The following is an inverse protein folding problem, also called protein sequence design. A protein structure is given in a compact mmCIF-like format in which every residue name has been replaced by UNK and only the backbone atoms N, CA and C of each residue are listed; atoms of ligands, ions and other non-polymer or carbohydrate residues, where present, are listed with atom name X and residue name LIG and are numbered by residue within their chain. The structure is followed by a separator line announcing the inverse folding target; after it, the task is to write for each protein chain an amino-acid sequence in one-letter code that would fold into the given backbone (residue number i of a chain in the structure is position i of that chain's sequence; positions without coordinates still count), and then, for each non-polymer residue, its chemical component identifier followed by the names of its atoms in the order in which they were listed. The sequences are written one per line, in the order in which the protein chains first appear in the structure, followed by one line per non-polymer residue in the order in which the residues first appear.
data_IF_456504284070
#
_entry.id   IF_456504284070
#
_cell.length_a   1.000
_cell.length_b   1.000
_cell.length_c   1.000
_cell.angle_alpha   90.00
_cell.angle_beta   90.00
_cell.angle_gamma   90.00
#
_symmetry.space_group_name_H-M   'P 1'
#
loop_
_entity.id
_entity.type
_entity.pdbx_description
1 polymer ?
#
# COMPACT_ATOMS: atom_id res chain seq x y z
N UNK A 1 -57.82 -7.01 11.74
CA UNK A 1 -56.84 -8.26 10.93
C UNK A 1 -56.75 -7.96 9.57
N UNK A 2 -56.34 -7.60 8.70
CA UNK A 2 -54.64 -7.85 8.86
C UNK A 2 -54.28 -6.62 8.17
N UNK A 3 -52.57 -6.06 8.81
CA UNK A 3 -52.22 -5.10 8.05
C UNK A 3 -51.45 -5.52 7.13
N UNK A 4 -50.47 -5.02 6.43
CA UNK A 4 -49.42 -6.03 5.87
C UNK A 4 -49.43 -6.36 3.92
N UNK A 5 -49.27 -5.54 2.92
CA UNK A 5 -48.30 -5.94 2.15
C UNK A 5 -47.41 -4.37 1.05
N UNK A 6 -46.37 -4.65 1.22
CA UNK A 6 -45.25 -4.13 0.04
C UNK A 6 -45.42 -2.53 -0.77
N UNK A 7 -45.01 -1.66 -0.14
CA UNK A 7 -44.37 -1.03 -0.67
C UNK A 7 -43.32 -1.74 -1.47
N UNK A 8 -43.16 -1.63 -2.67
CA UNK A 8 -42.43 -2.22 -3.81
C UNK A 8 -41.69 -1.12 -4.31
N UNK A 9 -40.79 -0.41 -3.77
CA UNK A 9 -40.28 0.98 -3.86
C UNK A 9 -39.07 0.77 -5.36
N UNK A 10 -39.65 0.84 -6.41
CA UNK A 10 -38.53 0.70 -7.59
C UNK A 10 -37.36 1.82 -7.40
N UNK A 11 -36.07 0.96 -7.39
CA UNK A 11 -35.48 1.82 -7.56
C UNK A 11 -35.03 2.55 -8.98
N UNK A 12 -34.96 3.91 -8.93
CA UNK A 12 -34.79 4.70 -10.10
C UNK A 12 -33.90 4.45 -10.75
N UNK A 13 -33.53 4.37 -11.95
CA UNK A 13 -32.07 4.29 -12.98
C UNK A 13 -30.90 5.56 -12.00
N UNK A 14 -31.59 6.20 -12.01
CA UNK A 14 -30.66 7.15 -11.19
C UNK A 14 -30.04 6.92 -9.93
N UNK A 15 -30.46 6.30 -9.10
CA UNK A 15 -30.37 5.50 -7.67
C UNK A 15 -28.95 4.25 -7.56
N UNK A 16 -29.69 3.61 -9.47
CA UNK A 16 -28.25 2.47 -9.25
C UNK A 16 -26.90 3.03 -9.75
N UNK A 17 -26.67 4.20 -10.08
CA UNK A 17 -26.10 4.94 -11.40
C UNK A 17 -24.42 5.40 -9.72
N UNK A 18 -25.71 6.08 -8.88
CA UNK A 18 -25.21 6.61 -7.91
C UNK A 18 -24.09 5.78 -6.87
N UNK A 19 -24.56 4.32 -6.83
CA UNK A 19 -24.28 3.18 -6.04
C UNK A 19 -22.66 2.78 -6.51
N UNK A 20 -22.66 2.40 -8.08
CA UNK A 20 -21.93 2.43 -9.15
C UNK A 20 -20.59 3.49 -8.93
N UNK A 21 -20.63 4.74 -8.66
CA UNK A 21 -19.32 5.89 -8.04
C UNK A 21 -18.90 5.83 -6.91
N UNK A 22 -19.45 5.38 -5.96
CA UNK A 22 -18.71 4.96 -4.92
C UNK A 22 -18.06 3.89 -5.05
N UNK A 23 -18.22 2.87 -5.71
CA UNK A 23 -17.73 1.22 -5.66
C UNK A 23 -16.40 1.54 -6.96
N UNK A 24 -16.27 2.52 -7.63
CA UNK A 24 -15.26 2.17 -9.16
C UNK A 24 -14.05 2.98 -8.56
N UNK A 25 -13.56 3.77 -7.62
CA UNK A 25 -12.63 4.57 -7.62
C UNK A 25 -11.60 4.68 -6.38
N UNK A 26 -11.78 3.57 -5.22
CA UNK A 26 -10.87 3.73 -4.10
C UNK A 26 -10.31 1.89 -4.07
N UNK A 27 -10.79 0.57 -4.26
CA UNK A 27 -10.82 -0.18 -4.11
C UNK A 27 -9.16 -0.78 -4.79
N UNK A 28 -8.85 -0.20 -5.85
CA UNK A 28 -7.74 -0.09 -6.58
C UNK A 28 -6.40 0.41 -5.81
N UNK A 29 -6.68 1.76 -5.02
CA UNK A 29 -5.82 1.99 -4.67
C UNK A 29 -5.26 1.71 -2.69
N UNK A 30 -6.32 1.49 -1.97
CA UNK A 30 -5.99 0.59 -0.80
C UNK A 30 -5.18 -0.85 -1.14
N UNK A 31 -5.56 -1.49 -2.12
CA UNK A 31 -4.80 -2.21 -2.48
C UNK A 31 -3.47 -2.43 -3.17
N UNK A 32 -3.46 -1.16 -4.20
CA UNK A 32 -2.00 -1.36 -4.67
C UNK A 32 -0.86 -0.49 -2.93
N UNK A 33 -1.71 0.00 -2.52
CA UNK A 33 -0.59 0.49 -1.06
C UNK A 33 -0.25 -0.68 -0.15
N UNK A 34 -1.15 -1.39 -0.36
CA UNK A 34 -1.01 -2.86 0.74
C UNK A 34 0.05 -4.43 -0.18
N UNK A 35 -0.22 -3.85 -1.42
CA UNK A 35 0.72 -4.60 -2.25
C UNK A 35 1.80 -4.01 -2.80
N UNK A 36 2.54 -3.00 -2.24
CA UNK A 36 3.79 -2.20 -2.79
C UNK A 36 4.44 -2.53 -0.98
N UNK A 37 4.04 -2.74 -0.28
CA UNK A 37 4.62 -2.85 1.71
C UNK A 37 4.44 -4.48 1.71
N UNK A 38 3.95 -5.54 1.03
CA UNK A 38 3.90 -6.82 0.98
C UNK A 38 4.57 -7.76 0.36
N UNK A 39 4.80 -7.33 -1.14
CA UNK A 39 5.57 -7.78 -2.06
C UNK A 39 7.17 -8.05 -1.75
N UNK A 40 7.54 -8.97 -1.75
CA UNK A 40 9.00 -8.96 -2.02
C UNK A 40 9.38 -8.80 -3.65
N UNK A 41 9.61 -7.96 -3.84
CA UNK A 41 10.66 -7.70 -5.50
C UNK A 41 9.93 -6.44 -6.24
N UNK A 42 9.70 -5.48 -6.77
CA UNK A 42 8.93 -5.24 -7.76
C UNK A 42 9.45 -3.71 -7.79
N UNK A 43 11.25 -3.72 -7.97
CA UNK A 43 11.99 -2.91 -8.69
C UNK A 43 13.12 -3.80 -9.36
N UNK A 44 12.61 -3.98 -11.00
CA UNK A 44 13.32 -4.15 -11.92
C UNK A 44 12.85 -3.73 -13.37
N UNK A 45 12.63 -3.00 -13.72
CA UNK A 45 12.08 -2.62 -15.05
C UNK A 45 12.72 -1.34 -15.53
N UNK A 46 13.88 -1.78 -15.56
CA UNK A 46 14.77 -0.88 -16.64
C UNK A 46 14.16 -1.42 -17.90
N UNK A 47 14.09 -0.63 -19.11
CA UNK A 47 12.99 -0.37 -20.15
C UNK A 47 13.43 -1.47 -21.13
N UNK A 48 12.67 -2.67 -20.71
CA UNK A 48 12.21 -4.04 -21.77
C UNK A 48 10.71 -3.63 -22.21
N UNK A 49 10.66 -4.14 -23.71
CA UNK A 49 9.49 -3.96 -23.53
C UNK A 49 8.40 -4.57 -22.67
N UNK A 50 7.54 -3.01 -23.16
CA UNK A 50 6.59 -3.94 -21.56
C UNK A 50 5.50 -5.26 -22.13
N UNK A 51 6.38 -6.21 -20.92
CA UNK A 51 5.09 -7.43 -21.82
C UNK A 51 3.14 -6.87 -21.74
N UNK A 52 2.60 -7.30 -22.68
CA UNK A 52 1.05 -6.84 -22.66
C UNK A 52 0.77 -7.15 -21.48
N UNK A 53 -0.79 -6.22 -20.72
CA UNK A 53 -0.99 -7.04 -19.69
C UNK A 53 -1.39 -8.37 -19.92
N UNK A 54 -1.82 -8.85 -21.09
CA UNK A 54 -2.11 -10.57 -20.77
C UNK A 54 -0.60 -11.71 -20.89
N UNK A 55 0.72 -10.95 -20.72
CA UNK A 55 1.81 -11.78 -20.67
C UNK A 55 2.22 -11.68 -19.56
N UNK A 56 1.77 -10.80 -18.48
CA UNK A 56 1.81 -10.73 -17.53
C UNK A 56 0.68 -12.02 -16.58
N UNK A 57 0.02 -11.91 -16.97
CA UNK A 57 -1.34 -12.74 -16.62
C UNK A 57 -1.05 -13.82 -16.66
N UNK A 58 0.13 -14.64 -17.95
CA UNK A 58 0.13 -15.77 -18.26
C UNK A 58 1.04 -16.26 -17.47
N UNK A 59 2.11 -15.35 -17.33
CA UNK A 59 3.22 -16.01 -16.48
C UNK A 59 2.53 -15.87 -14.58
N UNK A 60 1.89 -14.84 -14.42
CA UNK A 60 1.61 -15.31 -12.93
C UNK A 60 0.46 -16.70 -12.55
N UNK A 61 -0.06 -16.83 -14.07
CA UNK A 61 -0.88 -17.93 -13.62
C UNK A 61 0.14 -19.30 -14.10
N UNK A 62 0.99 -19.52 -14.62
CA UNK A 62 1.91 -20.26 -14.89
C UNK A 62 2.88 -20.74 -13.27
N UNK A 63 3.05 -19.14 -12.61
CA UNK A 63 3.48 -19.41 -10.94
C UNK A 63 2.73 -20.06 -10.25
N UNK A 64 1.26 -19.62 -10.17
CA UNK A 64 0.63 -20.25 -9.57
C UNK A 64 0.33 -21.94 -9.85
N UNK A 65 0.68 -22.31 -10.92
CA UNK A 65 0.84 -23.82 -11.21
C UNK A 65 2.05 -24.42 -11.07
N UNK A 66 3.12 -23.88 -10.60
CA UNK A 66 4.65 -24.54 -10.20
C UNK A 66 4.64 -24.31 -8.94
N UNK A 67 3.81 -23.73 -8.05
CA UNK A 67 3.72 -22.86 -6.81
C UNK A 67 2.73 -22.55 -5.96
N UNK A 68 1.69 -24.18 -6.44
CA UNK A 68 0.07 -23.95 -5.72
C UNK A 68 -0.04 -23.84 -4.15
N UNK A 69 0.76 -24.23 -3.60
CA UNK A 69 1.14 -23.58 -2.17
C UNK A 69 1.57 -22.19 -1.52
N UNK A 70 1.78 -21.60 -2.68
CA UNK A 70 2.36 -20.16 -2.70
C UNK A 70 1.14 -19.05 -2.23
N UNK A 71 0.74 -18.42 -0.90
CA UNK A 71 -0.50 -17.64 -0.97
C UNK A 71 -0.08 -16.51 -1.32
N UNK A 72 1.13 -16.01 -1.69
CA UNK A 72 1.62 -14.90 -2.33
C UNK A 72 1.40 -14.95 -4.27
N UNK A 73 1.91 -15.89 -4.78
CA UNK A 73 0.87 -16.41 -5.91
C UNK A 73 0.30 -16.43 -6.41
N UNK A 74 -1.12 -17.07 -5.57
CA UNK A 74 -2.32 -16.28 -5.86
C UNK A 74 -2.90 -15.09 -5.55
N UNK A 75 -2.10 -14.40 -4.11
CA UNK A 75 -2.47 -12.89 -3.99
C UNK A 75 -2.51 -12.17 -5.26
N UNK A 76 -1.29 -12.20 -5.81
CA UNK A 76 -0.52 -11.21 -6.88
C UNK A 76 -1.47 -12.03 -8.61
N UNK A 77 -1.78 -12.86 -8.38
CA UNK A 77 -2.77 -13.40 -9.39
C UNK A 77 -4.03 -12.62 -9.32
N UNK A 78 -4.31 -12.47 -8.07
CA UNK A 78 -5.78 -12.18 -7.48
C UNK A 78 -6.03 -10.48 -8.09
N UNK A 79 -4.50 -9.77 -7.67
CA UNK A 79 -4.47 -8.49 -8.12
C UNK A 79 -4.84 -8.05 -9.07
N UNK A 80 -3.63 -8.70 -10.30
CA UNK A 80 -3.45 -8.59 -12.05
C UNK A 80 -5.02 -8.90 -12.48
N UNK A 81 -5.90 -9.86 -11.68
CA UNK A 81 -7.34 -9.89 -12.42
C UNK A 81 -7.59 -8.92 -11.80
N UNK A 82 -7.97 -8.32 -10.69
CA UNK A 82 -8.22 -7.21 -10.50
C UNK A 82 -8.76 -5.95 -11.53
N UNK A 83 -7.12 -6.01 -10.97
CA UNK A 83 -6.73 -4.57 -12.28
C UNK A 83 -7.34 -4.72 -13.77
N UNK A 84 -7.43 -5.45 -14.14
CA UNK A 84 -8.12 -6.35 -15.09
C UNK A 84 -9.42 -6.28 -15.55
N UNK A 85 -10.39 -6.08 -14.04
CA UNK A 85 -11.40 -5.92 -14.40
C UNK A 85 -12.48 -7.44 -14.54
N UNK A 86 -11.49 -8.55 -14.05
CA UNK A 86 -11.82 -9.86 -14.02
C UNK A 86 -11.79 -10.08 -12.31
N UNK A 87 -12.73 -9.70 -11.80
CA UNK A 87 -13.26 -9.48 -10.62
C UNK A 87 -13.31 -11.46 -10.25
N UNK A 88 -14.48 -11.82 -10.82
CA UNK A 88 -14.85 -13.68 -10.32
C UNK A 88 -13.69 -14.27 -10.24
N UNK A 89 -12.29 -13.91 -11.13
CA UNK A 89 -11.50 -14.61 -11.30
C UNK A 89 -9.88 -14.44 -10.02
N UNK A 90 -10.41 -13.16 -9.60
CA UNK A 90 -9.53 -12.17 -8.73
C UNK A 90 -10.35 -13.00 -7.54
N UNK A 91 -11.20 -13.03 -7.02
CA UNK A 91 -12.35 -13.58 -6.28
C UNK A 91 -11.69 -15.27 -5.83
N UNK A 92 -11.62 -16.08 -7.17
CA UNK A 92 -11.08 -17.11 -7.26
C UNK A 92 -9.42 -17.14 -6.59
N UNK A 93 -9.02 -16.37 -6.96
CA UNK A 93 -7.38 -16.19 -6.44
C UNK A 93 -7.04 -16.03 -5.14
N UNK A 94 -7.70 -14.89 -4.77
CA UNK A 94 -7.95 -14.60 -3.59
C UNK A 94 -8.45 -15.72 -2.19
N UNK A 95 -9.42 -16.49 -2.73
CA UNK A 95 -9.91 -17.62 -2.17
C UNK A 95 -8.91 -18.53 -2.06
N UNK A 96 -8.42 -19.08 -3.08
CA UNK A 96 -6.86 -19.85 -3.20
C UNK A 96 -6.07 -19.03 -1.67
N UNK A 97 -5.43 -17.92 -1.92
CA UNK A 97 -4.70 -17.02 -1.01
C UNK A 97 -5.20 -16.79 0.40
N UNK A 98 -6.12 -16.48 0.56
CA UNK A 98 -6.56 -17.29 2.22
C UNK A 98 -6.59 -18.16 2.69
N UNK A 99 -7.15 -19.63 1.86
CA UNK A 99 -7.10 -21.06 2.18
C UNK A 99 -5.72 -21.68 2.62
N UNK A 100 -4.46 -20.51 1.92
CA UNK A 100 -3.42 -20.55 2.07
C UNK A 100 -2.67 -19.72 3.29
N UNK A 101 -3.51 -18.58 3.84
CA UNK A 101 -2.76 -17.85 4.99
C UNK A 101 -4.11 -16.88 4.97
N UNK A 102 -4.97 -18.00 6.44
CA UNK A 102 -5.87 -17.44 7.05
C UNK A 102 -6.14 -16.52 8.00
N UNK A 103 -4.48 -15.87 8.20
CA UNK A 103 -4.26 -15.19 9.33
C UNK A 103 -3.77 -14.00 8.71
N UNK A 104 -4.22 -13.85 7.19
CA UNK A 104 -4.09 -12.42 6.45
C UNK A 104 -5.24 -11.40 6.61
N UNK A 105 -5.12 -10.34 7.37
CA UNK A 105 -6.59 -9.36 7.00
C UNK A 105 -6.52 -8.60 5.90
N UNK A 106 -5.45 -8.31 5.22
CA UNK A 106 -5.43 -8.00 4.21
C UNK A 106 -6.09 -8.63 2.97
N UNK A 107 -5.55 -10.08 2.64
CA UNK A 107 -6.33 -10.79 2.02
C UNK A 107 -7.63 -11.00 2.08
N UNK A 108 -8.33 -11.38 3.56
CA UNK A 108 -9.31 -11.50 3.51
C UNK A 108 -10.12 -10.13 2.94
N UNK A 109 -9.63 -8.88 3.30
CA UNK A 109 -10.05 -7.47 2.59
C UNK A 109 -10.12 -7.61 1.30
N UNK A 110 -9.32 -8.52 0.85
CA UNK A 110 -9.36 -8.21 -1.15
C UNK A 110 -10.46 -8.93 -1.35
N UNK A 111 -10.55 -10.07 -0.86
CA UNK A 111 -11.23 -11.12 -1.29
C UNK A 111 -13.01 -10.44 -1.26
N UNK A 112 -13.01 -10.04 0.09
CA UNK A 112 -14.56 -9.06 0.09
C UNK A 112 -14.57 -8.14 -0.79
N UNK A 113 -13.50 -7.19 -1.17
CA UNK A 113 -13.70 -6.75 -2.74
C UNK A 113 -14.05 -7.14 -3.79
N UNK A 114 -13.04 -8.23 -4.40
CA UNK A 114 -13.71 -8.63 -5.58
C UNK A 114 -14.83 -9.32 -5.46
N UNK A 115 -15.53 -9.78 -4.54
CA UNK A 115 -16.35 -10.17 -4.34
C UNK A 115 -17.55 -9.42 -4.29
N UNK A 116 -17.73 -8.30 -4.08
CA UNK A 116 -17.98 -7.09 -4.22
C UNK A 116 -18.19 -6.51 -5.97
N UNK A 117 -17.13 -6.43 -6.33
CA UNK A 117 -17.16 -5.76 -7.89
C UNK A 117 -17.20 -6.99 -8.46
N UNK A 118 -17.79 -8.44 -8.35
CA UNK A 118 -17.85 -9.46 -8.99
C UNK A 118 -19.46 -9.50 -8.67
N UNK A 119 -20.33 -9.25 -8.25
CA UNK A 119 -21.59 -9.52 -7.73
C UNK A 119 -22.62 -8.44 -9.20
N UNK A 120 -23.52 -8.97 -9.54
CA UNK A 120 -24.45 -8.53 -10.57
C UNK A 120 -25.54 -7.55 -9.90
N UNK A 121 -26.00 -8.34 -8.80
CA UNK A 121 -27.30 -7.94 -8.37
C UNK A 121 -26.89 -7.53 -6.77
N UNK A 122 -26.22 -7.51 -6.11
CA UNK A 122 -26.30 -7.44 -4.78
C UNK A 122 -24.88 -6.44 -4.16
N UNK A 123 -25.37 -5.08 -3.85
CA UNK A 123 -24.11 -4.09 -4.11
C UNK A 123 -23.28 -4.56 -2.52
N UNK A 124 -23.44 -5.59 -1.75
CA UNK A 124 -22.89 -5.91 -0.71
C UNK A 124 -23.38 -7.26 -0.77
N UNK A 125 -22.82 -8.09 -1.30
CA UNK A 125 -23.11 -9.68 -1.09
C UNK A 125 -22.47 -10.29 0.30
N UNK A 126 -23.77 -11.41 0.58
CA UNK A 126 -22.98 -11.99 2.20
C UNK A 126 -21.83 -12.88 2.25
N UNK A 127 -21.16 -13.13 1.43
CA UNK A 127 -19.91 -13.68 1.26
C UNK A 127 -18.79 -12.82 0.89
N UNK A 128 -19.00 -11.65 0.75
CA UNK A 128 -18.17 -10.46 0.78
C UNK A 128 -18.22 -10.05 1.88
N UNK A 129 -19.50 -9.88 2.91
CA UNK A 129 -19.43 -9.15 4.21
C UNK A 129 -18.37 -10.43 5.44
N UNK A 130 -18.73 -11.45 5.52
CA UNK A 130 -17.92 -12.53 5.54
C UNK A 130 -16.56 -11.98 5.95
N UNK A 131 -16.03 -11.91 4.81
CA UNK A 131 -14.61 -11.84 4.32
C UNK A 131 -13.94 -10.44 4.98
N UNK A 132 -14.74 -9.13 5.10
CA UNK A 132 -14.76 -8.25 6.09
C UNK A 132 -14.61 -8.13 6.83
N UNK A 133 -15.79 -9.31 7.86
CA UNK A 133 -15.69 -9.18 9.16
C UNK A 133 -15.07 -10.17 9.48
N UNK A 134 -14.11 -10.84 8.35
CA UNK A 134 -13.12 -11.67 9.40
C UNK A 134 -11.49 -10.73 8.97
N UNK A 135 -11.34 -10.04 8.03
CA UNK A 135 -10.53 -8.96 8.04
C UNK A 135 -10.57 -8.30 9.21
N UNK A 136 -11.44 -7.82 9.88
CA UNK A 136 -11.48 -6.86 10.78
C UNK A 136 -11.48 -7.44 12.43
N UNK A 137 -11.75 -8.96 12.17
CA UNK A 137 -10.99 -9.43 13.42
C UNK A 137 -10.14 -9.78 13.56
N UNK A 138 -9.23 -9.60 11.92
CA UNK A 138 -7.56 -10.22 12.22
C UNK A 138 -7.01 -8.72 12.69
N UNK A 139 -7.31 -7.71 12.05
CA UNK A 139 -6.65 -5.90 12.19
C UNK A 139 -8.17 -5.25 12.28
N UNK A 140 -8.58 -4.73 13.85
CA UNK A 140 -9.57 -3.51 13.28
C UNK A 140 -9.23 -2.31 13.02
N UNK A 141 -8.04 -2.52 11.97
CA UNK A 141 -7.53 -1.05 11.59
C UNK A 141 -7.51 -1.01 10.27
N UNK A 142 -7.84 -2.23 9.69
CA UNK A 142 -7.80 -2.89 7.76
C UNK A 142 -9.05 -1.46 7.39
N UNK A 143 -8.21 -0.70 6.02
CA UNK A 143 -8.42 0.45 5.70
C UNK A 143 -10.05 -0.27 4.93
N UNK A 144 -9.54 -1.24 4.14
CA UNK A 144 -10.43 -1.57 3.12
C UNK A 144 -11.29 -2.27 4.14
N UNK A 145 -11.43 -3.39 4.60
CA UNK A 145 -12.75 -3.58 5.28
C UNK A 145 -13.84 -2.52 6.12
N UNK A 146 -12.94 -1.51 6.68
CA UNK A 146 -13.67 -0.40 7.42
C UNK A 146 -14.35 0.42 6.50
N UNK A 147 -13.52 0.77 5.49
CA UNK A 147 -14.49 1.62 4.20
C UNK A 147 -15.69 0.34 3.40
N UNK A 148 -15.22 -0.37 3.46
CA UNK A 148 -16.56 -1.57 3.06
C UNK A 148 -17.56 -1.63 3.81
N UNK A 149 -17.49 -1.90 5.54
CA UNK A 149 -18.58 -1.94 5.93
C UNK A 149 -19.24 -0.70 6.53
N UNK A 150 -18.45 0.63 6.63
CA UNK A 150 -19.29 2.36 6.52
C UNK A 150 -20.28 1.85 5.06
N UNK A 151 -19.43 1.45 4.05
CA UNK A 151 -20.49 1.08 2.83
C UNK A 151 -21.54 0.30 3.05
N UNK A 152 -21.85 -0.88 3.73
CA UNK A 152 -22.91 -1.02 3.85
C UNK A 152 -23.93 -0.79 5.16
N UNK A 153 -23.67 0.13 6.00
CA UNK A 153 -24.29 1.20 6.56
C UNK A 153 -25.36 2.04 5.52
N UNK A 154 -24.27 2.54 4.61
CA UNK A 154 -24.95 3.61 3.63
C UNK A 154 -25.98 2.66 2.53
N UNK A 155 -25.21 1.50 2.46
CA UNK A 155 -26.75 1.06 1.53
C UNK A 155 -27.53 0.45 2.35
N UNK A 156 -27.85 0.13 3.80
CA UNK A 156 -28.99 0.12 4.91
C UNK A 156 -29.71 1.56 5.30
N UNK A 157 -28.91 2.27 4.86
CA UNK A 157 -29.96 3.94 5.18
C UNK A 157 -29.38 4.23 6.09
N UNK A 158 -28.11 3.84 6.78
CA UNK A 158 -27.41 4.74 7.93
C UNK A 158 -26.47 5.54 7.09
N UNK A 159 -26.92 6.85 6.33
CA UNK A 159 -25.74 7.33 6.00
C UNK A 159 -25.27 8.63 6.79
N UNK A 160 -25.73 8.45 8.09
CA UNK A 160 -25.10 9.43 8.95
C UNK A 160 -23.82 9.04 9.48
N UNK A 161 -24.13 7.47 10.03
CA UNK A 161 -23.14 6.37 10.49
C UNK A 161 -22.12 5.95 9.50
N UNK A 162 -22.56 5.70 8.15
CA UNK A 162 -21.27 5.67 7.41
C UNK A 162 -20.58 6.64 6.90
N UNK A 163 -21.09 7.70 7.07
CA UNK A 163 -20.20 9.16 6.53
C UNK A 163 -19.39 9.57 8.33
N UNK A 164 -19.62 9.31 9.69
CA UNK A 164 -19.02 9.21 10.78
C UNK A 164 -18.15 8.41 10.20
N UNK A 165 -18.18 6.38 10.26
CA UNK A 165 -17.46 5.44 10.06
C UNK A 165 -16.33 6.15 8.72
N UNK A 166 -16.40 6.58 7.72
CA UNK A 166 -15.23 7.36 6.70
C UNK A 166 -14.52 8.09 7.52
N UNK A 167 -15.41 9.35 8.35
CA UNK A 167 -14.40 10.10 8.77
C UNK A 167 -13.47 9.42 9.89
N UNK A 168 -13.74 8.97 10.77
CA UNK A 168 -12.87 8.11 11.73
C UNK A 168 -11.58 7.11 10.53
N UNK A 169 -11.96 6.87 9.69
CA UNK A 169 -11.55 6.07 8.73
C UNK A 169 -9.79 6.99 8.61
N UNK A 170 -10.78 8.53 7.55
CA UNK A 170 -9.76 9.08 7.28
C UNK A 170 -8.77 9.94 8.40
N UNK A 171 -9.30 9.97 9.65
CA UNK A 171 -8.38 10.21 10.50
C UNK A 171 -7.49 9.32 10.99
N UNK A 172 -7.56 8.26 10.76
CA UNK A 172 -6.75 7.25 11.24
C UNK A 172 -5.81 6.89 9.20
N UNK A 173 -6.20 7.44 8.53
CA UNK A 173 -5.14 7.11 7.32
C UNK A 173 -3.91 8.28 7.54
N UNK A 174 -3.02 7.34 7.04
CA UNK A 174 -1.42 8.41 7.17
C UNK A 174 -1.46 9.16 5.80
N UNK A 175 -0.72 10.76 6.53
CA UNK A 175 -1.09 11.60 5.48
C UNK A 175 -0.42 10.91 4.01
N UNK A 176 -1.31 11.81 3.06
CA UNK A 176 -0.41 11.13 1.86
C UNK A 176 -0.81 9.93 1.51
N UNK A 177 -1.40 9.38 1.96
CA UNK A 177 -2.42 7.87 1.27
C UNK A 177 -2.84 7.64 0.06
N UNK A 178 -2.26 6.66 -0.70
CA UNK A 178 -3.15 7.28 -2.05
C UNK A 178 -4.53 7.23 -2.37
N UNK A 179 -5.57 6.59 -1.20
CA UNK A 179 -6.73 6.40 -1.14
C UNK A 179 -7.14 7.94 -0.18
N UNK A 180 -6.45 9.01 0.02
CA UNK A 180 -6.85 9.50 1.15
C UNK A 180 -8.28 10.65 0.37
N UNK A 181 -7.58 11.19 -0.87
CA UNK A 181 -8.10 11.95 -1.48
C UNK A 181 -9.81 11.54 -2.38
N UNK A 182 -9.68 10.32 -2.30
CA UNK A 182 -10.96 9.36 -2.91
C UNK A 182 -12.20 8.90 -1.77
N UNK A 183 -11.23 8.92 -0.51
CA UNK A 183 -11.76 9.18 0.51
C UNK A 183 -13.39 9.90 0.66
N UNK A 184 -12.29 11.50 1.03
CA UNK A 184 -12.94 12.81 1.70
C UNK A 184 -13.67 12.81 0.42
N UNK A 185 -14.09 12.55 -1.22
CA UNK A 185 -14.68 12.38 -2.06
C UNK A 185 -15.83 11.62 -2.04
N UNK A 186 -15.99 10.51 -1.52
CA UNK A 186 -16.44 9.22 -1.16
C UNK A 186 -17.68 10.42 0.53
N UNK A 187 -16.99 10.74 1.31
CA UNK A 187 -17.69 11.59 2.30
C UNK A 187 -18.52 12.55 1.60
N UNK A 188 -18.07 13.77 0.40
CA UNK A 188 -18.56 14.54 0.06
C UNK A 188 -19.96 14.23 -0.76
N UNK A 189 -19.46 13.52 -1.52
CA UNK A 189 -20.63 12.80 -2.66
C UNK A 189 -21.44 12.82 -1.90
N UNK A 190 -21.70 11.56 -0.65
CA UNK A 190 -22.75 10.97 -0.03
C UNK A 190 -23.37 12.00 0.90
N UNK A 191 -22.80 12.78 1.66
CA UNK A 191 -23.03 13.99 2.02
C UNK A 191 -24.34 15.04 0.84
N UNK A 192 -23.52 15.26 -0.15
CA UNK A 192 -24.47 15.90 -0.36
C UNK A 192 -25.56 15.26 -1.01
N UNK A 193 -25.42 13.77 -1.69
CA UNK A 193 -26.79 13.16 -1.79
C UNK A 193 -27.71 13.03 -1.03
N UNK A 194 -27.30 12.59 0.52
CA UNK A 194 -28.45 12.65 1.59
C UNK A 194 -28.29 14.38 2.28
N UNK A 195 -27.95 15.00 1.74
CA UNK A 195 -28.14 16.18 2.52
C UNK A 195 -27.59 16.60 3.85
N UNK A 196 -26.38 16.17 4.31
CA UNK A 196 -25.94 15.69 5.35
C UNK A 196 -24.68 16.85 5.27
N UNK A 197 -24.48 17.44 5.83
CA UNK A 197 -23.59 18.65 5.89
C UNK A 197 -21.98 18.34 6.58
N UNK A 198 -21.16 18.34 5.42
CA UNK A 198 -19.69 17.71 5.31
C UNK A 198 -18.56 18.29 5.02
N UNK A 199 -19.02 19.45 5.02
CA UNK A 199 -17.53 20.83 4.52
C UNK A 199 -16.63 21.28 5.70
N UNK A 200 -17.90 21.92 6.36
CA UNK A 200 -16.99 22.15 7.63
C UNK A 200 -16.49 21.25 8.29
N UNK A 201 -16.30 19.85 8.23
CA UNK A 201 -15.85 18.93 8.78
C UNK A 201 -14.33 18.59 8.47
N UNK A 202 -14.76 18.15 6.80
CA UNK A 202 -13.55 17.69 6.01
C UNK A 202 -12.44 18.92 6.07
N UNK A 203 -13.04 20.28 6.26
CA UNK A 203 -12.16 21.09 6.49
C UNK A 203 -11.15 21.36 7.50
N UNK A 204 -11.93 20.35 8.69
CA UNK A 204 -10.77 20.36 9.98
C UNK A 204 -10.26 18.69 10.25
N UNK A 205 -10.85 18.06 9.34
CA UNK A 205 -10.61 16.52 9.72
C UNK A 205 -9.25 16.71 9.05
N UNK A 206 -7.69 15.73 9.78
CA UNK A 206 -6.83 16.00 8.96
C UNK A 206 -6.36 14.32 9.34
N UNK A 207 -6.03 13.96 7.82
CA UNK A 207 -4.97 12.20 8.23
C UNK A 207 -4.32 12.43 8.74
N UNK A 208 -3.71 10.97 9.96
CA UNK A 208 -2.78 11.50 11.04
C UNK A 208 -1.48 11.68 10.41
N UNK A 209 -0.65 11.96 10.77
CA UNK A 209 0.97 11.84 10.85
C UNK A 209 1.17 10.76 10.64
N UNK A 210 2.16 10.53 9.45
CA UNK A 210 3.11 9.36 9.46
C UNK A 210 3.86 9.33 10.27
N UNK A 211 3.98 8.27 11.19
CA UNK A 211 4.17 7.50 12.29
C UNK A 211 5.71 7.25 11.58
N UNK A 212 6.97 6.78 12.77
CA UNK A 212 8.17 7.20 12.05
C UNK A 212 8.66 5.59 10.76
N UNK A 213 7.32 4.99 11.24
CA UNK A 213 8.05 3.67 9.74
C UNK A 213 7.31 3.79 9.05
N UNK A 214 6.15 4.87 8.72
CA UNK A 214 6.17 5.59 7.26
C UNK A 214 7.00 6.36 6.70
N UNK A 215 7.17 7.39 7.59
CA UNK A 215 8.26 8.31 6.87
C UNK A 215 9.35 7.84 5.86
N UNK A 216 9.13 7.90 4.75
CA UNK A 216 10.16 7.56 3.99
C UNK A 216 11.29 7.96 4.21
N UNK A 217 12.79 7.80 4.54
CA UNK A 217 13.85 7.62 5.36
C UNK A 217 14.77 8.90 4.59
N UNK A 218 14.20 9.20 3.48
CA UNK A 218 14.67 10.82 3.12
C UNK A 218 14.06 12.14 4.04
N UNK A 219 13.06 11.95 4.61
CA UNK A 219 12.32 12.71 5.03
C UNK A 219 12.30 12.65 6.70
N UNK A 220 13.54 11.76 7.44
CA UNK A 220 14.28 11.29 9.13
C UNK A 220 15.31 12.83 8.52
N UNK A 221 15.43 13.12 9.14
CA UNK A 221 16.30 14.11 10.20
C UNK A 221 17.05 13.35 11.23
N UNK A 222 17.86 12.14 10.54
CA UNK A 222 19.24 11.86 11.32
C UNK A 222 19.96 12.77 12.63
N UNK A 223 20.18 12.33 13.23
CA UNK A 223 21.12 13.72 13.81
C UNK A 223 22.37 13.64 13.58
N UNK A 224 22.65 14.55 12.28
CA UNK A 224 24.01 15.19 11.91
C UNK A 224 25.26 15.28 13.07
N UNK A 225 26.86 14.67 12.73
CA UNK A 225 27.49 14.77 13.58
C UNK A 225 27.60 16.26 14.54
N UNK A 226 27.53 16.43 15.63
CA UNK A 226 27.37 17.18 16.46
C UNK A 226 28.28 18.68 16.04
N UNK A 227 27.68 19.82 16.90
CA UNK A 227 28.34 21.32 16.51
C UNK A 227 29.99 20.91 16.75
N UNK A 228 30.59 20.39 17.81
CA UNK A 228 31.88 19.82 17.57
C UNK A 228 32.58 19.16 17.04
N UNK A 229 32.08 17.93 16.70
CA UNK A 229 32.17 17.33 15.49
C UNK A 229 32.35 17.64 14.09
N UNK A 230 31.25 19.31 13.61
CA UNK A 230 31.42 19.87 12.48
C UNK A 230 32.63 21.13 12.78
N UNK A 231 32.61 21.57 14.06
CA UNK A 231 33.81 22.34 14.03
C UNK A 231 35.07 21.95 13.82
N UNK A 232 34.99 21.30 14.35
CA UNK A 232 36.53 20.14 14.43
C UNK A 232 36.81 19.72 13.25
N UNK A 233 35.62 18.88 12.32
CA UNK A 233 36.33 18.79 10.98
C UNK A 233 36.31 20.24 9.62
N UNK A 234 35.52 20.75 10.03
CA UNK A 234 35.89 22.40 9.54
C UNK A 234 37.15 22.69 9.39
N UNK A 235 38.34 22.45 10.27
CA UNK A 235 39.77 23.24 10.31
C UNK A 235 40.32 22.28 9.52
N UNK A 236 40.57 20.79 9.10
CA UNK A 236 41.21 20.35 8.46
C UNK A 236 41.28 21.04 7.47
N UNK A 237 42.54 20.07 6.69
CA UNK A 237 42.86 20.23 5.08
C UNK A 237 41.56 19.78 4.18
N UNK A 238 40.92 20.57 3.03
CA UNK A 238 40.37 19.43 2.35
C UNK A 238 40.11 18.57 2.04
N UNK A 239 41.76 17.71 1.41
CA UNK A 239 41.88 16.41 1.35
C UNK A 239 42.20 15.83 2.54
N UNK A 240 42.42 16.30 4.01
CA UNK A 240 41.88 15.42 4.99
C UNK A 240 40.76 15.08 5.27
N UNK A 241 40.01 15.89 5.07
CA UNK A 241 38.07 15.96 5.55
C UNK A 241 37.75 14.79 4.36
N UNK A 242 38.23 14.76 3.39
CA UNK A 242 37.78 13.68 2.45
C UNK A 242 38.37 12.18 2.66
N UNK A 243 39.43 12.20 2.54
CA UNK A 243 39.83 11.16 3.41
C UNK A 243 39.53 10.41 4.97
N UNK A 244 38.70 11.42 5.80
CA UNK A 244 38.31 11.14 6.98
C UNK A 244 36.72 10.40 6.51
N UNK A 245 36.15 11.54 5.52
CA UNK A 245 34.74 11.06 5.54
C UNK A 245 34.81 9.61 4.43
N UNK A 246 35.68 9.14 3.61
CA UNK A 246 35.66 8.24 2.81
C UNK A 246 35.96 6.87 4.05
N UNK A 247 37.01 6.83 4.93
CA UNK A 247 37.70 6.18 6.30
C UNK A 247 35.97 5.83 7.14
N UNK A 248 35.42 6.92 7.10
CA UNK A 248 34.09 6.73 7.98
C UNK A 248 33.06 5.91 7.25
N UNK A 249 32.91 6.10 5.91
CA UNK A 249 32.05 5.10 4.96
C UNK A 249 32.38 3.97 4.77
N UNK A 250 33.65 3.64 4.93
CA UNK A 250 34.45 2.54 4.53
C UNK A 250 34.08 1.52 5.21
N UNK A 251 34.46 1.90 6.95
CA UNK A 251 34.36 1.44 8.36
C UNK A 251 32.41 1.00 8.24
N UNK A 252 31.63 1.90 8.59
CA UNK A 252 30.42 1.57 7.99
C UNK A 252 30.08 0.37 7.30
N UNK A 253 30.45 0.39 5.38
CA UNK A 253 30.41 -0.91 5.35
C UNK A 253 31.26 -2.31 5.92
N UNK A 254 31.83 -2.13 6.42
CA UNK A 254 33.00 -3.54 7.06
C UNK A 254 31.89 -3.51 7.90
N UNK A 255 31.70 -2.82 8.85
CA UNK A 255 30.48 -3.18 10.01
C UNK A 255 29.15 -3.76 9.48
N UNK A 256 28.58 -3.29 8.68
CA UNK A 256 27.50 -4.11 7.90
C UNK A 256 27.61 -5.34 6.86
N UNK A 257 29.10 -5.32 6.62
CA UNK A 257 29.53 -6.90 6.31
C UNK A 257 29.56 -7.95 7.60
N UNK A 258 29.81 -7.41 8.48
CA UNK A 258 29.65 -8.32 10.05
C UNK A 258 28.76 -8.34 10.37
N UNK A 259 27.11 -7.58 10.55
CA UNK A 259 26.35 -7.74 10.64
C UNK A 259 25.03 -7.15 9.71
N UNK A 260 24.53 -7.73 8.75
CA UNK A 260 24.10 -7.39 7.22
C UNK A 260 22.58 -6.89 7.09
N UNK A 261 21.87 -7.78 8.89
CA UNK A 261 20.71 -7.34 8.99
C UNK A 261 20.40 -6.03 8.82
N UNK A 262 20.80 -5.14 8.65
CA UNK A 262 20.07 -3.52 8.88
C UNK A 262 20.16 -2.88 7.69
N UNK A 263 18.96 -3.17 6.86
CA UNK A 263 18.52 -2.76 5.69
C UNK A 263 18.97 -1.11 5.88
N UNK A 264 18.55 -0.53 6.67
CA UNK A 264 18.73 1.07 6.70
C UNK A 264 19.95 1.24 6.50
N UNK A 265 21.18 0.50 7.41
CA UNK A 265 22.19 1.45 6.90
C UNK A 265 23.13 0.93 5.60
N UNK A 266 22.28 -0.20 4.94
CA UNK A 266 22.79 -0.32 3.62
C UNK A 266 22.18 0.62 2.54
N UNK A 267 21.16 1.44 3.23
CA UNK A 267 20.63 2.55 2.23
C UNK A 267 21.70 3.65 2.79
N UNK A 268 22.14 3.71 3.94
CA UNK A 268 22.83 4.83 4.44
C UNK A 268 23.92 4.72 3.52
N UNK A 269 24.71 3.83 3.64
CA UNK A 269 25.59 3.53 2.81
C UNK A 269 25.73 4.00 0.90
N UNK A 270 24.46 3.23 0.77
CA UNK A 270 24.77 3.90 -0.99
C UNK A 270 24.89 5.52 -0.80
N UNK A 271 23.64 6.30 -0.01
CA UNK A 271 24.23 7.79 0.15
C UNK A 271 25.30 8.41 0.05
N UNK A 272 25.78 7.66 1.12
CA UNK A 272 27.18 8.21 1.77
C UNK A 272 28.57 8.33 0.13
N UNK A 273 28.09 7.05 -0.67
CA UNK A 273 28.76 6.76 -1.58
C UNK A 273 28.28 7.57 -2.73
N UNK A 274 27.03 7.93 -3.14
CA UNK A 274 26.73 8.69 -4.02
C UNK A 274 27.10 10.20 -3.91
N UNK A 275 27.32 10.54 -2.41
CA UNK A 275 27.54 12.07 -2.16
C UNK A 275 29.04 12.36 -2.40
N UNK A 276 30.13 11.09 -2.10
CA UNK A 276 31.09 11.45 -2.46
C UNK A 276 31.42 11.12 -3.94
N UNK A 277 30.77 10.82 -5.15
CA UNK A 277 30.87 10.77 -6.18
C UNK A 277 31.25 9.08 -6.34
N UNK A 278 31.21 7.88 -5.42
CA UNK A 278 31.33 6.83 -5.84
C UNK A 278 30.47 5.82 -5.99
N UNK A 279 30.27 6.15 -7.16
CA UNK A 279 28.84 5.58 -7.96
C UNK A 279 28.88 4.05 -8.09
N UNK A 280 30.11 3.56 -8.33
CA UNK A 280 30.62 1.91 -8.51
C UNK A 280 30.27 1.70 -7.31
N UNK A 281 31.11 2.18 -6.04
CA UNK A 281 30.75 1.18 -4.69
C UNK A 281 29.41 1.14 -4.34
N UNK A 282 28.80 2.23 -4.61
CA UNK A 282 26.97 2.77 -3.63
C UNK A 282 26.20 1.38 -5.09
N UNK A 283 26.56 1.14 -5.82
CA UNK A 283 26.00 -0.12 -6.41
C UNK A 283 26.71 -1.51 -6.12
N UNK A 284 27.71 -1.49 -5.54
CA UNK A 284 27.88 -2.70 -5.08
C UNK A 284 27.40 -2.65 -3.27
N UNK A 285 27.20 -1.08 -2.73
CA UNK A 285 26.24 -1.27 -1.53
C UNK A 285 24.85 -1.95 -1.27
N UNK A 286 24.32 -1.61 -2.81
CA UNK A 286 23.20 -2.03 -3.79
C UNK A 286 22.99 -3.74 -3.53
N UNK A 287 24.01 -4.02 -4.50
CA UNK A 287 23.71 -5.36 -4.19
C UNK A 287 24.02 -6.35 -3.49
N UNK A 288 24.86 -6.18 -1.96
CA UNK A 288 25.53 -6.91 -1.09
C UNK A 288 23.81 -6.42 0.12
N UNK A 289 23.65 -5.24 0.02
CA UNK A 289 22.28 -5.09 0.67
C UNK A 289 21.53 -6.06 0.98
N UNK A 290 21.21 -6.10 -0.76
CA UNK A 290 19.60 -7.34 -1.50
C UNK A 290 20.38 -8.46 -0.92
N UNK A 291 21.61 -8.96 -1.20
CA UNK A 291 21.75 -10.25 -0.90
C UNK A 291 21.70 -10.61 0.19
N UNK A 292 21.97 -9.80 1.32
CA UNK A 292 22.00 -10.11 2.93
C UNK A 292 20.92 -9.57 3.26
N UNK A 293 19.56 -8.68 2.84
CA UNK A 293 18.27 -8.78 3.22
C UNK A 293 17.35 -8.94 1.66
N UNK A 294 17.17 -10.32 1.33
CA UNK A 294 16.14 -10.89 0.58
C UNK A 294 14.75 -9.94 0.17
N UNK A 295 14.22 -10.11 1.89
CA UNK A 295 12.82 -9.47 1.72
C UNK A 295 12.63 -7.87 1.99
N UNK A 296 14.03 -7.28 2.03
CA UNK A 296 14.19 -5.50 2.05
C UNK A 296 14.52 -5.49 0.39
N UNK A 297 15.06 -6.30 -0.27
CA UNK A 297 15.09 -5.65 -1.68
C UNK A 297 14.61 -4.62 -2.15
N UNK A 298 13.05 -4.84 -2.42
CA UNK A 298 12.60 -3.95 -2.95
C UNK A 298 12.38 -1.83 -2.05
N UNK A 299 12.81 -2.55 -1.08
CA UNK A 299 12.76 -1.12 -0.46
C UNK A 299 14.46 -0.58 -0.88
N UNK A 300 15.46 -1.70 -0.95
CA UNK A 300 16.65 -1.26 -0.71
C UNK A 300 17.10 -0.35 -2.13
N UNK A 301 16.29 -1.18 -3.28
CA UNK A 301 16.20 -0.71 -5.16
C UNK A 301 15.41 1.09 -4.94
N UNK A 302 14.37 0.93 -4.05
CA UNK A 302 13.60 2.34 -4.36
C UNK A 302 14.53 3.19 -3.81
N UNK A 303 15.25 2.79 -2.49
CA UNK A 303 15.98 4.01 -2.59
C UNK A 303 17.26 4.00 -3.16
N UNK A 304 18.09 3.47 -3.90
CA UNK A 304 19.18 3.87 -4.26
C UNK A 304 18.33 4.22 -5.82
N UNK A 305 16.95 4.04 -6.36
CA UNK A 305 16.74 4.63 -7.77
C UNK A 305 16.58 6.14 -7.15
N UNK A 306 16.21 6.93 -6.24
CA UNK A 306 15.97 8.15 -5.42
C UNK A 306 17.51 8.69 -5.46
N UNK A 307 18.02 8.25 -5.19
CA UNK A 307 19.72 8.50 -4.69
C UNK A 307 20.47 8.40 -6.48
N UNK A 308 19.76 7.61 -7.58
CA UNK A 308 21.04 7.79 -8.58
C UNK A 308 22.08 6.97 -8.79
N UNK A 309 21.76 6.20 -7.89
CA UNK A 309 22.66 4.56 -8.14
C UNK A 309 22.56 3.41 -9.34
N UNK A 310 23.77 3.51 -10.13
CA UNK A 310 24.04 2.41 -11.06
C UNK A 310 23.30 1.72 -10.66
N UNK A 311 22.87 0.84 -11.44
CA UNK A 311 21.80 -0.21 -11.70
C UNK A 311 20.81 -0.56 -10.60
N UNK A 312 20.49 0.32 -10.00
CA UNK A 312 18.99 0.49 -9.30
C UNK A 312 17.77 0.66 -10.06
#
# INVERSE_FOLDING_TARGET
MSESKKMAGGMTRANGAILIAAFLLLAGAIGYAIWRDSAPGSDDAAAQPTAAPSDQLAALEARTRSEPNSADAWMQLGAARFDLGNFGGAATAYEKAVGLSPESAGLWSALGEARVMASQSDPMPPAALRAFDKAIALDPRDPRARYFRAVKKDVGGDHQGAIADWFALLEDTPQGAPWEADLRRTIEQVGAIHKIEVAGRLAKTQARPLTPNEIPVAARAIPGPSRSDMEAASQLPKGQQDAMIQGMVDGLETKLKANPADVDRWIMLMRSRMTLGETAKAAQALKDGIAANPGAAGRLKAQAQMLGVPGA
#
